data_IF_073026717209
#
_entry.id   IF_073026717209
#
_cell.length_a   1.000
_cell.length_b   1.000
_cell.length_c   1.000
_cell.angle_alpha   90.00
_cell.angle_beta   90.00
_cell.angle_gamma   90.00
#
_symmetry.space_group_name_H-M   'P 1'
#
loop_
_entity.id
_entity.type
_entity.pdbx_description
1 polymer ?
#
# COMPACT_ATOMS: atom_id res chain seq x y z
N UNK A 1 -12.50 -21.99 17.60
CA UNK A 1 -13.29 -22.01 18.67
C UNK A 1 -14.62 -21.36 18.73
N UNK A 2 -15.16 -20.84 17.88
CA UNK A 2 -16.34 -19.91 17.67
C UNK A 2 -17.12 -20.76 16.49
N UNK A 3 -16.78 -21.61 16.17
CA UNK A 3 -17.40 -22.44 15.03
C UNK A 3 -19.26 -22.69 14.86
N UNK A 4 -19.66 -22.14 16.28
CA UNK A 4 -20.95 -23.03 16.63
C UNK A 4 -21.51 -21.66 17.00
N UNK A 5 -20.74 -20.73 17.83
CA UNK A 5 -21.30 -19.32 17.94
C UNK A 5 -22.14 -18.33 17.27
N UNK A 6 -23.04 -17.92 17.46
CA UNK A 6 -24.21 -17.02 16.75
C UNK A 6 -23.63 -15.71 16.05
N UNK A 7 -23.56 -15.44 15.03
CA UNK A 7 -22.52 -14.27 14.12
C UNK A 7 -22.64 -13.26 15.05
N UNK A 8 -24.07 -12.73 16.09
CA UNK A 8 -24.22 -11.74 16.90
C UNK A 8 -23.11 -11.74 17.78
N UNK A 9 -22.60 -12.82 18.57
CA UNK A 9 -22.02 -13.02 19.62
C UNK A 9 -20.53 -12.45 19.19
N UNK A 10 -19.80 -12.60 17.59
CA UNK A 10 -19.48 -12.34 17.61
C UNK A 10 -18.19 -10.93 17.97
N UNK A 11 -17.16 -10.57 18.33
CA UNK A 11 -16.26 -9.44 17.87
C UNK A 11 -16.33 -8.87 16.63
N UNK A 12 -16.01 -7.47 16.87
CA UNK A 12 -16.08 -6.53 15.68
C UNK A 12 -14.90 -7.45 14.37
N UNK A 13 -13.66 -7.52 14.94
CA UNK A 13 -12.60 -8.34 13.88
C UNK A 13 -12.94 -9.75 14.11
N UNK A 14 -13.99 -10.70 14.92
CA UNK A 14 -14.31 -12.04 14.22
C UNK A 14 -15.53 -12.18 13.18
N UNK A 15 -16.56 -10.66 13.08
CA UNK A 15 -17.12 -10.44 12.17
C UNK A 15 -16.60 -9.98 11.00
N UNK A 16 -15.42 -9.66 11.16
CA UNK A 16 -14.64 -9.70 9.76
C UNK A 16 -14.35 -10.62 9.08
N UNK A 17 -13.50 -11.27 9.91
CA UNK A 17 -13.04 -12.72 9.53
C UNK A 17 -14.18 -13.52 8.65
N UNK A 18 -15.07 -13.60 9.46
CA UNK A 18 -16.50 -14.08 9.22
C UNK A 18 -16.73 -13.22 7.59
N UNK A 19 -16.63 -12.26 7.71
CA UNK A 19 -17.61 -11.72 6.27
C UNK A 19 -16.54 -11.92 5.34
N UNK A 20 -15.24 -12.16 5.33
CA UNK A 20 -14.20 -12.29 4.55
C UNK A 20 -14.38 -13.87 3.83
N UNK A 21 -14.41 -15.08 5.06
CA UNK A 21 -15.04 -16.29 4.42
C UNK A 21 -16.05 -16.22 3.92
N UNK A 22 -17.35 -15.43 3.74
CA UNK A 22 -18.49 -15.46 3.44
C UNK A 22 -18.04 -15.10 1.86
N UNK A 23 -17.56 -14.35 1.62
CA UNK A 23 -17.04 -13.68 0.34
C UNK A 23 -16.19 -14.91 -0.24
N UNK A 24 -15.45 -15.78 0.46
CA UNK A 24 -14.48 -16.80 -0.28
C UNK A 24 -15.33 -17.79 -0.41
N UNK A 25 -15.86 -18.26 0.04
CA UNK A 25 -16.88 -19.76 0.06
C UNK A 25 -17.17 -20.16 -1.32
N UNK A 26 -17.74 -19.68 -2.15
CA UNK A 26 -18.22 -19.27 -3.27
C UNK A 26 -17.13 -19.37 -3.93
N UNK A 27 -16.23 -19.26 -4.25
CA UNK A 27 -15.16 -19.66 -4.85
C UNK A 27 -15.11 -18.73 -6.05
N UNK A 28 -15.13 -17.10 -5.58
CA UNK A 28 -14.90 -16.38 -6.31
C UNK A 28 -14.05 -15.57 -7.36
N UNK A 29 -13.72 -15.49 -8.54
CA UNK A 29 -12.14 -15.06 -8.97
C UNK A 29 -11.89 -13.52 -8.85
N UNK A 30 -12.83 -13.11 -8.37
CA UNK A 30 -12.64 -11.46 -8.19
C UNK A 30 -13.07 -11.27 -6.42
N UNK A 31 -12.34 -10.43 -5.85
CA UNK A 31 -12.66 -10.42 -4.07
C UNK A 31 -12.16 -9.06 -3.99
N UNK A 32 -13.38 -7.83 -3.57
CA UNK A 32 -13.69 -6.71 -3.55
C UNK A 32 -13.51 -6.34 -1.86
N UNK A 33 -12.73 -5.98 -1.64
CA UNK A 33 -12.27 -5.94 0.25
C UNK A 33 -12.39 -4.22 0.60
N UNK A 34 -13.58 -3.94 1.26
CA UNK A 34 -13.28 -2.82 1.73
C UNK A 34 -12.90 -2.77 3.54
N UNK A 35 -11.83 -2.78 3.70
CA UNK A 35 -11.31 -1.78 4.85
C UNK A 35 -11.28 -3.23 5.80
N UNK A 36 -10.85 -4.17 5.04
CA UNK A 36 -10.57 -5.64 5.93
C UNK A 36 -10.49 -5.69 6.99
N UNK A 37 -9.28 -5.07 7.64
CA UNK A 37 -8.59 -5.34 8.67
C UNK A 37 -8.43 -3.87 9.26
N UNK A 38 -9.84 -2.85 8.89
CA UNK A 38 -9.96 -1.86 10.13
C UNK A 38 -10.89 -2.97 11.27
N UNK A 39 -10.27 -2.18 12.40
CA UNK A 39 -10.81 -2.71 14.06
C UNK A 39 -10.20 -4.39 13.90
N UNK A 40 -9.37 -4.86 13.73
CA UNK A 40 -8.40 -6.07 13.69
C UNK A 40 -7.60 -5.57 14.60
N UNK A 41 -7.08 -6.71 15.77
CA UNK A 41 -6.02 -6.98 16.51
C UNK A 41 -4.86 -6.62 15.73
N UNK A 42 -3.53 -6.53 16.03
CA UNK A 42 -2.24 -6.28 14.85
C UNK A 42 -2.13 -7.84 14.24
N UNK A 43 -2.17 -8.62 15.72
CA UNK A 43 -1.99 -10.24 15.28
C UNK A 43 -2.52 -10.69 14.36
N UNK A 44 -4.17 -10.39 14.43
CA UNK A 44 -5.50 -11.01 13.61
C UNK A 44 -4.93 -10.24 11.97
N UNK A 45 -5.01 -8.74 11.97
CA UNK A 45 -4.34 -8.16 10.96
C UNK A 45 -3.33 -9.24 9.97
N UNK A 46 -1.96 -9.32 10.30
CA UNK A 46 -1.27 -10.12 9.81
C UNK A 46 -1.64 -11.74 9.25
N UNK A 47 -2.45 -11.93 10.37
CA UNK A 47 -2.91 -13.49 9.68
C UNK A 47 -3.92 -13.29 8.38
N UNK A 48 -4.32 -12.08 8.29
CA UNK A 48 -5.60 -12.12 7.28
C UNK A 48 -4.44 -11.37 6.06
N UNK A 49 -3.69 -10.97 6.23
CA UNK A 49 -2.78 -10.50 5.50
C UNK A 49 -1.65 -11.77 4.60
N UNK A 50 -1.50 -12.66 5.21
CA UNK A 50 -0.72 -14.01 4.76
C UNK A 50 -1.88 -14.78 4.18
N UNK A 51 -3.36 -14.80 4.80
CA UNK A 51 -4.47 -15.32 4.11
C UNK A 51 -4.37 -14.76 2.32
N UNK A 52 -4.61 -13.63 2.34
CA UNK A 52 -4.61 -12.69 1.32
C UNK A 52 -3.62 -12.74 0.30
N UNK A 53 -2.08 -12.81 0.80
CA UNK A 53 -0.75 -13.45 -0.11
C UNK A 53 -1.09 -14.69 -0.75
N UNK A 54 -1.58 -15.42 0.14
CA UNK A 54 -1.87 -16.51 -0.41
C UNK A 54 -2.55 -17.15 -1.84
N UNK A 55 -3.37 -16.29 -1.76
CA UNK A 55 -4.55 -16.59 -2.61
C UNK A 55 -3.96 -15.23 -4.08
N UNK A 56 -3.08 -14.22 -4.06
CA UNK A 56 -2.56 -13.54 -4.43
C UNK A 56 -2.51 -14.25 -6.01
N UNK A 57 -1.97 -15.72 -6.60
CA UNK A 57 -1.55 -16.17 -7.32
C UNK A 57 -2.87 -16.96 -7.83
N UNK A 58 -3.99 -16.70 -7.65
CA UNK A 58 -5.25 -17.93 -7.60
C UNK A 58 -6.63 -16.58 -8.13
N UNK A 59 -6.32 -15.74 -7.85
CA UNK A 59 -7.59 -14.46 -7.61
C UNK A 59 -7.24 -12.98 -7.61
N UNK A 60 -8.38 -12.37 -8.20
CA UNK A 60 -7.82 -10.91 -8.23
C UNK A 60 -8.60 -10.16 -7.50
N UNK A 61 -7.57 -9.36 -6.36
CA UNK A 61 -7.93 -8.82 -4.62
C UNK A 61 -8.02 -7.37 -5.10
N UNK A 62 -8.99 -6.77 -4.77
CA UNK A 62 -8.75 -5.30 -5.07
C UNK A 62 -9.36 -5.25 -3.23
N UNK A 63 -8.66 -3.99 -2.27
CA UNK A 63 -8.18 -3.47 -1.36
C UNK A 63 -8.75 -1.92 -1.19
N UNK A 64 -9.39 -1.68 -0.86
CA UNK A 64 -9.44 -0.16 -0.16
C UNK A 64 -9.13 0.02 1.32
N UNK A 65 -8.14 0.70 1.26
CA UNK A 65 -7.28 0.82 3.05
C UNK A 65 -7.33 2.22 3.51
N UNK A 66 -6.92 3.05 4.20
CA UNK A 66 -6.55 4.00 4.72
C UNK A 66 -5.05 3.46 5.02
N UNK A 67 -4.52 2.40 5.72
CA UNK A 67 -3.11 1.95 5.87
C UNK A 67 -2.41 1.67 5.16
N UNK A 68 -1.42 2.49 4.60
CA UNK A 68 -0.48 2.92 3.49
C UNK A 68 -0.01 1.41 3.88
N UNK A 69 0.79 1.19 5.10
CA UNK A 69 1.40 -0.38 5.39
C UNK A 69 0.50 -1.68 4.89
N UNK A 70 -0.86 -1.62 5.12
CA UNK A 70 -1.16 -2.62 4.34
C UNK A 70 -1.29 -2.51 2.92
N UNK A 71 -0.90 -1.21 2.05
CA UNK A 71 -1.06 -1.47 0.66
C UNK A 71 0.23 -1.65 0.15
N UNK A 72 1.19 -1.33 1.11
CA UNK A 72 2.77 -1.67 0.84
C UNK A 72 2.66 -2.87 0.92
N UNK A 73 2.47 -3.93 1.85
CA UNK A 73 2.65 -5.12 2.37
C UNK A 73 1.70 -6.03 1.25
N UNK A 74 0.43 -5.79 0.95
CA UNK A 74 -0.47 -6.88 -0.13
C UNK A 74 -0.11 -6.26 -1.91
N UNK A 75 -0.05 -4.64 -2.01
CA UNK A 75 -0.34 -4.29 -3.22
C UNK A 75 0.77 -4.51 -4.37
N UNK A 76 0.31 -5.62 -5.52
CA UNK A 76 0.87 -5.26 -6.58
C UNK A 76 0.82 -4.26 -7.45
N UNK A 77 -0.28 -2.96 -7.53
CA UNK A 77 -0.21 -2.18 -7.58
C UNK A 77 -1.26 -1.42 -7.15
N UNK A 78 -0.90 -0.02 -6.53
CA UNK A 78 -1.54 1.15 -5.63
C UNK A 78 -1.91 2.23 -6.35
N UNK A 79 -3.48 2.62 -6.13
CA UNK A 79 -4.03 3.78 -6.97
C UNK A 79 -4.23 4.77 -5.54
N UNK A 80 -3.20 5.83 -5.62
CA UNK A 80 -3.50 6.80 -4.40
C UNK A 80 -4.88 8.13 -5.21
N UNK A 81 -5.92 7.59 -4.13
CA UNK A 81 -7.04 8.54 -4.07
C UNK A 81 -7.64 9.62 -3.28
N UNK A 82 -7.50 11.07 -3.49
CA UNK A 82 -7.38 11.98 -2.44
C UNK A 82 -8.76 13.14 -3.59
N UNK A 83 -9.53 14.04 -2.14
CA UNK A 83 -10.36 15.31 -3.09
C UNK A 83 -11.39 14.32 -3.79
N UNK A 84 -11.87 12.57 -4.48
CA UNK A 84 -12.84 12.39 -4.86
C UNK A 84 -12.13 11.94 -6.16
N UNK A 85 -10.99 11.96 -6.82
CA UNK A 85 -9.93 12.14 -7.96
C UNK A 85 -8.84 11.01 -7.30
N UNK A 86 -8.56 9.88 -8.63
CA UNK A 86 -6.97 9.45 -8.98
C UNK A 86 -6.22 10.44 -9.12
N UNK A 87 -4.99 10.27 -7.79
CA UNK A 87 -3.83 11.29 -8.14
C UNK A 87 -2.55 10.50 -9.05
N UNK A 88 -2.44 9.65 -8.24
CA UNK A 88 -1.41 8.68 -8.96
C UNK A 88 -1.62 7.19 -8.82
N UNK A 89 -1.32 6.15 -9.56
CA UNK A 89 -1.03 4.97 -9.69
C UNK A 89 0.31 4.47 -10.22
N UNK A 90 0.27 3.48 -9.74
CA UNK A 90 1.93 2.33 -9.84
C UNK A 90 2.15 1.15 -9.03
N UNK A 91 3.23 1.02 -9.11
CA UNK A 91 3.93 -0.46 -8.32
C UNK A 91 4.61 0.64 -7.11
N UNK A 92 4.28 -0.43 -6.16
CA UNK A 92 4.61 0.15 -4.79
C UNK A 92 6.03 0.47 -5.07
N UNK A 93 7.34 0.47 -5.30
CA UNK A 93 8.51 0.67 -5.98
C UNK A 93 8.48 1.93 -6.96
N UNK A 94 7.96 1.76 -7.98
CA UNK A 94 7.33 2.24 -9.03
C UNK A 94 6.80 4.22 -8.22
N UNK A 95 5.75 3.87 -7.81
CA UNK A 95 5.40 5.69 -6.65
C UNK A 95 6.65 5.83 -5.95
N UNK A 96 7.52 5.15 -5.37
CA UNK A 96 8.43 5.75 -4.78
C UNK A 96 9.74 6.08 -5.18
N UNK A 97 9.91 5.67 -6.49
CA UNK A 97 10.16 5.92 -7.73
C UNK A 97 10.21 7.19 -8.38
N UNK A 98 9.21 7.77 -8.68
CA UNK A 98 8.47 8.96 -9.45
C UNK A 98 8.33 9.59 -8.55
N UNK A 99 7.69 9.52 -7.55
CA UNK A 99 7.85 10.65 -6.65
C UNK A 99 8.99 11.53 -5.97
N UNK A 100 10.46 10.77 -6.26
CA UNK A 100 12.06 11.37 -6.02
C UNK A 100 12.22 11.36 -4.98
N UNK A 101 11.34 10.06 -4.11
CA UNK A 101 11.72 10.09 -2.57
C UNK A 101 12.80 8.90 -2.61
N UNK A 102 14.04 9.33 -2.17
CA UNK A 102 15.04 8.58 -2.03
C UNK A 102 15.13 7.77 -0.53
N UNK A 103 16.50 7.79 0.08
CA UNK A 103 16.65 7.32 1.10
C UNK A 103 16.79 8.35 2.05
N UNK A 104 15.97 8.62 3.33
CA UNK A 104 16.42 8.92 4.47
C UNK A 104 17.45 8.89 4.84
N UNK A 105 18.80 9.03 4.97
CA UNK A 105 20.10 9.05 5.81
C UNK A 105 19.58 10.20 7.26
N UNK A 106 19.04 9.71 7.78
CA UNK A 106 19.62 10.18 9.57
C UNK A 106 20.93 9.79 10.36
N UNK A 107 21.67 11.24 10.51
CA UNK A 107 22.61 10.94 11.24
C UNK A 107 22.68 11.68 12.56
N UNK A 108 22.61 11.13 13.93
CA UNK A 108 22.54 11.79 15.45
C UNK A 108 24.29 12.29 15.39
N UNK A 109 24.63 12.97 15.77
CA UNK A 109 25.75 13.53 16.49
C UNK A 109 26.20 13.75 17.50
N UNK A 110 27.31 13.39 17.99
CA UNK A 110 27.74 14.21 19.57
C UNK A 110 27.03 15.44 20.27
N UNK A 111 26.52 15.34 21.13
CA UNK A 111 26.34 16.73 21.99
C UNK A 111 27.35 17.85 22.03
N UNK A 112 28.88 17.53 22.18
CA UNK A 112 29.73 18.22 21.93
C UNK A 112 30.03 18.27 20.36
N UNK A 113 29.41 17.77 19.32
CA UNK A 113 29.63 18.52 17.82
C UNK A 113 29.14 20.22 17.65
N UNK A 114 30.39 20.36 17.19
CA UNK A 114 30.29 21.80 16.89
C UNK A 114 29.40 22.15 15.15
N UNK A 115 29.14 23.17 14.95
CA UNK A 115 29.05 23.58 13.80
C UNK A 115 30.03 23.32 12.47
N UNK A 116 30.92 23.32 12.93
CA UNK A 116 32.16 23.04 11.98
C UNK A 116 31.89 21.53 11.74
N UNK A 117 31.55 20.78 12.70
CA UNK A 117 31.67 19.08 12.73
C UNK A 117 30.30 19.08 11.80
N UNK A 118 29.20 19.64 12.36
CA UNK A 118 28.35 19.32 11.26
C UNK A 118 28.67 19.91 9.75
N UNK A 119 29.22 21.07 9.28
CA UNK A 119 29.33 20.98 8.41
C UNK A 119 30.64 20.10 7.47
N UNK A 120 31.67 19.70 8.12
CA UNK A 120 32.28 18.88 7.63
C UNK A 120 31.58 17.39 7.19
N UNK A 121 30.53 16.85 7.91
CA UNK A 121 29.63 15.63 7.57
C UNK A 121 28.91 16.13 6.38
N UNK A 122 28.48 17.55 6.13
CA UNK A 122 27.17 17.67 5.51
C UNK A 122 28.49 17.78 4.25
N UNK A 123 29.31 18.78 4.09
CA UNK A 123 30.58 18.29 2.86
C UNK A 123 30.81 17.05 2.36
N UNK A 124 30.96 15.93 2.97
CA UNK A 124 31.57 14.88 3.01
C UNK A 124 30.20 14.48 2.31
N UNK A 125 29.14 14.17 2.53
CA UNK A 125 28.24 13.63 2.02
C UNK A 125 27.65 14.35 0.55
N UNK A 126 27.60 15.21 0.64
CA UNK A 126 27.64 16.44 -0.45
C UNK A 126 28.59 16.15 -2.09
N UNK A 127 29.59 15.48 -1.44
CA UNK A 127 30.84 15.32 -2.24
C UNK A 127 30.81 13.83 -3.05
N UNK A 128 30.66 13.48 -2.07
CA UNK A 128 30.44 11.74 -2.77
C UNK A 128 29.18 11.04 -3.53
N UNK A 129 27.97 12.17 -3.15
CA UNK A 129 26.72 12.15 -4.00
C UNK A 129 26.06 13.12 -4.49
N UNK A 130 26.52 13.20 -6.01
CA UNK A 130 25.81 14.11 -6.48
C UNK A 130 24.56 14.72 -6.39
N UNK A 131 23.56 13.78 -6.43
CA UNK A 131 22.18 14.17 -5.84
C UNK A 131 21.61 14.56 -4.57
N UNK A 132 22.76 14.54 -3.97
CA UNK A 132 22.18 14.26 -2.20
C UNK A 132 21.71 16.03 -1.99
N UNK A 133 20.31 15.76 -1.10
CA UNK A 133 19.67 16.77 -0.74
C UNK A 133 20.22 16.91 0.85
N UNK A 134 20.17 17.71 1.60
CA UNK A 134 20.17 18.08 3.18
C UNK A 134 19.10 18.57 3.02
N UNK A 135 17.92 17.92 4.23
CA UNK A 135 16.44 18.25 4.77
C UNK A 135 16.74 19.18 5.91
N UNK A 136 16.89 18.68 6.92
CA UNK A 136 16.88 19.64 7.75
C UNK A 136 17.57 18.96 8.55
N UNK A 137 18.37 19.74 10.07
CA UNK A 137 18.99 19.58 11.32
C UNK A 137 18.09 20.02 12.23
N UNK A 138 17.52 19.00 13.20
CA UNK A 138 16.80 19.13 14.49
C UNK A 138 17.80 18.79 15.51
N UNK A 139 18.33 20.00 16.14
CA UNK A 139 19.43 20.00 17.07
C UNK A 139 20.43 19.08 16.64
N UNK A 140 20.95 18.04 17.33
CA UNK A 140 22.21 16.89 17.03
C UNK A 140 21.87 15.91 16.09
N UNK A 141 20.11 16.11 15.20
CA UNK A 141 19.47 14.61 14.12
C UNK A 141 19.77 15.49 12.82
N UNK A 142 20.83 15.31 12.06
CA UNK A 142 20.95 15.84 10.43
C UNK A 142 20.19 14.84 9.73
N UNK A 143 19.45 15.47 8.99
CA UNK A 143 18.46 14.69 7.71
C UNK A 143 19.01 14.63 6.52
N UNK A 144 19.30 14.18 5.39
CA UNK A 144 19.57 13.92 4.54
C UNK A 144 18.97 13.35 3.65
N UNK A 145 18.69 13.89 2.27
CA UNK A 145 17.60 12.44 0.93
C UNK A 145 18.84 12.40 -0.13
N UNK A 146 18.93 10.83 -0.23
CA UNK A 146 19.80 10.04 -1.26
C UNK A 146 19.40 9.72 -2.19
N UNK A 147 19.77 10.09 -3.63
CA UNK A 147 19.05 9.32 -4.58
C UNK A 147 18.67 7.73 -4.47
N UNK A 148 17.86 7.14 -5.11
CA UNK A 148 17.86 5.67 -4.86
C UNK A 148 19.08 4.65 -6.35
N UNK A 149 19.46 5.79 -7.15
CA UNK A 149 20.41 4.90 -8.71
C UNK A 149 21.10 4.95 -8.23
N UNK A 150 22.15 5.77 -7.08
CA UNK A 150 23.88 5.17 -6.72
C UNK A 150 23.89 4.20 -5.48
N UNK A 151 23.24 3.29 -5.36
CA UNK A 151 23.44 2.38 -4.45
C UNK A 151 24.77 1.78 -3.71
N UNK A 152 25.94 1.71 -4.79
CA UNK A 152 27.35 1.47 -4.44
C UNK A 152 28.16 2.46 -3.88
N UNK A 153 27.45 3.69 -4.22
CA UNK A 153 28.39 5.10 -3.79
C UNK A 153 27.90 5.25 -2.26
N UNK A 154 26.02 4.77 -2.24
CA UNK A 154 25.28 4.77 -0.70
C UNK A 154 26.01 3.89 -0.29
N UNK A 155 26.46 2.59 -0.41
CA UNK A 155 26.87 1.61 0.41
C UNK A 155 28.51 2.31 0.73
N UNK A 156 29.54 2.88 -0.07
CA UNK A 156 30.77 3.38 0.32
C UNK A 156 30.80 4.09 1.17
N UNK A 157 29.78 5.50 1.10
CA UNK A 157 29.38 6.47 1.82
C UNK A 157 29.54 5.92 3.51
N UNK A 158 28.16 4.79 3.49
CA UNK A 158 28.08 4.95 4.66
C UNK A 158 29.00 4.48 5.71
N UNK A 159 29.84 3.22 5.00
CA UNK A 159 31.45 3.04 4.95
C UNK A 159 32.07 3.35 5.87
N UNK A 160 32.52 5.10 5.11
CA UNK A 160 33.23 6.12 5.12
C UNK A 160 32.69 7.00 6.27
N UNK A 161 31.38 6.89 6.67
CA UNK A 161 30.69 7.60 7.99
C UNK A 161 30.86 6.70 9.00
N UNK A 162 30.86 5.34 8.94
CA UNK A 162 30.90 4.39 9.90
C UNK A 162 32.76 4.08 10.68
N UNK A 163 33.33 4.25 9.07
CA UNK A 163 34.61 4.19 9.77
C UNK A 163 35.43 5.48 10.51
N UNK A 164 35.14 6.45 9.87
CA UNK A 164 35.36 7.97 10.62
C UNK A 164 33.86 8.23 11.50
N UNK A 165 33.17 7.37 12.34
CA UNK A 165 32.11 7.88 13.24
C UNK A 165 32.93 8.40 14.24
N UNK A 166 34.25 8.00 14.92
CA UNK A 166 34.71 9.14 16.09
C UNK A 166 35.23 10.73 15.28
N UNK A 167 35.89 10.73 14.31
CA UNK A 167 36.33 11.61 13.72
C UNK A 167 35.33 12.78 13.74
N UNK A 168 34.39 12.23 12.98
CA UNK A 168 33.23 13.30 12.77
C UNK A 168 32.04 13.45 13.94
N UNK A 169 32.26 12.81 14.61
CA UNK A 169 31.42 12.88 16.26
C UNK A 169 29.90 12.40 15.97
N UNK A 170 30.22 11.17 15.05
CA UNK A 170 28.79 10.56 14.84
C UNK A 170 28.20 9.91 15.99
N UNK A 171 27.11 9.91 16.75
CA UNK A 171 26.67 8.77 17.62
C UNK A 171 26.09 7.93 17.05
N UNK A 172 24.72 7.92 15.78
CA UNK A 172 24.20 6.89 15.42
C UNK A 172 24.02 7.45 14.10
N UNK A 173 23.95 6.26 13.00
CA UNK A 173 23.46 6.01 11.64
C UNK A 173 22.35 5.27 11.48
N UNK A 174 21.41 5.96 10.83
CA UNK A 174 20.21 5.49 10.16
C UNK A 174 19.71 5.82 8.87
N UNK A 175 19.40 4.68 7.66
CA UNK A 175 18.56 4.84 6.86
C UNK A 175 17.40 4.36 6.03
N UNK A 176 16.49 5.37 6.44
CA UNK A 176 15.09 4.99 6.40
C UNK A 176 14.66 5.06 4.70
N UNK A 177 13.66 4.26 4.16
CA UNK A 177 13.09 4.48 3.17
C UNK A 177 11.92 5.30 2.73
N UNK A 178 11.17 6.00 1.80
CA UNK A 178 10.23 6.90 1.44
C UNK A 178 9.65 5.87 2.00
N UNK A 179 8.00 6.24 2.53
CA UNK A 179 7.17 5.10 2.98
C UNK A 179 6.11 6.02 1.51
N UNK A 180 4.87 5.22 1.77
CA UNK A 180 3.52 5.25 0.74
C UNK A 180 2.57 6.63 1.50
N UNK A 181 3.02 6.46 2.87
CA UNK A 181 2.61 8.04 3.40
C UNK A 181 3.06 8.84 3.27
N UNK A 182 4.57 8.70 2.98
CA UNK A 182 4.97 10.63 2.56
C UNK A 182 4.49 10.83 0.95
N UNK A 183 4.24 10.08 -0.05
CA UNK A 183 4.47 10.00 -1.24
C UNK A 183 2.50 10.58 -1.25
N UNK A 184 1.80 10.03 -0.25
CA UNK A 184 0.18 10.24 -0.05
C UNK A 184 0.45 11.96 0.26
N UNK A 185 1.02 12.03 1.62
CA UNK A 185 1.03 13.81 2.41
C UNK A 185 2.00 14.28 0.70
N UNK A 186 2.97 13.99 0.09
CA UNK A 186 3.10 14.73 -1.04
C UNK A 186 2.30 15.19 -2.11
N UNK A 187 1.65 13.85 -2.99
CA UNK A 187 0.24 14.13 -3.75
C UNK A 187 -0.67 14.97 -3.23
N UNK A 188 -1.10 14.91 -1.91
CA UNK A 188 -2.21 15.72 -1.16
C UNK A 188 -1.72 17.45 -1.03
N UNK A 189 -0.64 17.63 -0.87
CA UNK A 189 0.16 18.82 -0.93
C UNK A 189 -0.04 19.69 -2.16
N UNK A 190 0.36 18.87 -3.02
CA UNK A 190 0.06 19.12 -4.76
C UNK A 190 -1.06 19.60 -5.46
N UNK A 191 -2.09 18.63 -4.69
CA UNK A 191 -3.06 18.83 -5.09
C UNK A 191 -3.94 19.67 -4.69
N UNK A 192 -3.63 20.52 -3.66
CA UNK A 192 -4.21 21.80 -2.97
C UNK A 192 -3.74 22.43 -3.36
N UNK A 193 -2.33 22.91 -3.52
CA UNK A 193 -1.59 23.69 -4.04
C UNK A 193 -2.00 24.24 -5.74
N UNK A 194 -2.16 22.91 -6.52
CA UNK A 194 -3.04 23.40 -7.47
C UNK A 194 -4.36 24.20 -7.76
N UNK A 195 -4.90 23.75 -6.62
CA UNK A 195 -6.79 24.24 -6.47
C UNK A 195 -6.58 25.81 -6.19
N UNK A 196 -5.76 26.40 -6.14
CA UNK A 196 -5.06 27.83 -5.62
C UNK A 196 -5.69 28.65 -7.18
N UNK A 197 -5.29 27.95 -8.09
CA UNK A 197 -5.40 28.49 -9.32
C UNK A 197 -6.56 27.86 -10.36
N UNK A 198 -7.93 28.19 -10.24
CA UNK A 198 -8.96 27.55 -10.59
C UNK A 198 -9.12 28.21 -11.92
N UNK A 199 -8.62 28.16 -13.21
CA UNK A 199 -9.46 28.21 -14.07
C UNK A 199 -10.10 26.87 -14.15
N UNK A 200 -11.54 27.01 -14.17
CA UNK A 200 -12.72 26.62 -14.56
C UNK A 200 -12.47 25.48 -15.47
N UNK A 201 -12.52 24.07 -15.06
CA UNK A 201 -11.39 23.20 -16.07
C UNK A 201 -13.25 23.14 -17.17
N UNK A 202 -12.52 24.02 -18.27
CA UNK A 202 -13.29 23.28 -19.51
C UNK A 202 -13.82 22.12 -19.79
N UNK A 203 -14.66 21.41 -19.48
CA UNK A 203 -15.18 20.22 -19.95
C UNK A 203 -14.59 19.25 -21.24
N UNK A 204 -13.55 19.80 -22.03
CA UNK A 204 -13.07 19.43 -23.40
C UNK A 204 -11.61 18.80 -23.18
N UNK A 205 -11.60 17.77 -23.85
CA UNK A 205 -10.28 16.31 -23.79
C UNK A 205 -10.06 15.78 -22.47
N UNK A 206 -11.35 15.38 -21.78
CA UNK A 206 -11.29 13.87 -21.68
C UNK A 206 -13.10 13.43 -22.36
N UNK A 207 -12.80 12.40 -23.66
CA UNK A 207 -13.81 11.21 -24.14
C UNK A 207 -14.38 10.92 -22.75
N UNK A 208 -15.51 11.50 -22.19
CA UNK A 208 -16.17 10.77 -21.12
C UNK A 208 -16.70 9.71 -21.95
N UNK A 209 -16.23 8.78 -21.83
CA UNK A 209 -17.18 7.07 -22.16
C UNK A 209 -17.82 7.16 -20.71
N UNK A 210 -18.94 8.02 -21.01
CA UNK A 210 -19.92 7.89 -19.66
C UNK A 210 -20.54 6.24 -20.08
N UNK A 211 -20.65 5.44 -19.45
CA UNK A 211 -21.10 3.98 -20.22
C UNK A 211 -22.55 4.40 -19.93
N UNK A 212 -23.44 4.00 -20.88
CA UNK A 212 -24.88 4.31 -21.55
C UNK A 212 -25.62 3.64 -20.26
N UNK A 213 -25.94 3.81 -19.27
CA UNK A 213 -26.88 3.64 -18.05
C UNK A 213 -27.69 2.34 -18.68
N UNK A 214 -28.38 2.28 -20.02
CA UNK A 214 -29.08 1.55 -20.32
C UNK A 214 -28.10 0.00 -20.82
N UNK A 215 -26.97 0.36 -21.25
CA UNK A 215 -25.56 -0.92 -21.42
C UNK A 215 -25.35 -1.44 -19.97
N UNK A 216 -25.11 -0.48 -19.21
CA UNK A 216 -24.70 -0.67 -17.71
C UNK A 216 -25.82 -1.84 -16.98
N UNK A 217 -27.10 -1.17 -17.51
CA UNK A 217 -28.03 -1.98 -16.79
C UNK A 217 -28.18 -3.61 -17.36
N UNK A 218 -28.08 -3.41 -18.72
CA UNK A 218 -27.56 -4.62 -19.58
C UNK A 218 -26.73 -5.40 -19.02
N UNK A 219 -25.58 -4.63 -18.88
CA UNK A 219 -24.56 -5.57 -18.08
C UNK A 219 -24.68 -6.40 -17.15
N UNK A 220 -24.91 -5.22 -16.27
CA UNK A 220 -25.22 -6.59 -14.66
C UNK A 220 -26.60 -7.30 -15.10
N UNK A 221 -27.54 -7.26 -15.34
CA UNK A 221 -28.60 -8.05 -16.27
C UNK A 221 -27.79 -9.59 -16.77
N UNK A 222 -27.35 -9.43 -17.60
CA UNK A 222 -26.30 -10.38 -18.26
C UNK A 222 -25.38 -11.47 -17.49
N UNK A 223 -24.62 -10.26 -16.47
CA UNK A 223 -23.39 -10.92 -15.25
C UNK A 223 -24.88 -11.64 -14.59
N UNK A 224 -25.94 -11.17 -14.18
CA UNK A 224 -26.74 -12.08 -13.11
C UNK A 224 -27.20 -12.96 -13.66
N UNK A 225 -27.38 -13.36 -14.97
CA UNK A 225 -28.25 -13.99 -15.53
C UNK A 225 -27.01 -15.59 -16.18
N UNK A 226 -25.63 -14.89 -16.31
CA UNK A 226 -24.84 -16.01 -16.55
C UNK A 226 -24.57 -16.04 -15.33
N UNK A 227 -24.14 -15.83 -13.91
CA UNK A 227 -24.19 -16.38 -12.42
C UNK A 227 -25.17 -17.04 -12.44
N UNK A 228 -26.06 -16.65 -12.46
CA UNK A 228 -27.34 -17.78 -12.24
C UNK A 228 -27.74 -19.29 -12.74
N UNK A 229 -27.21 -18.90 -14.34
CA UNK A 229 -26.81 -20.05 -15.26
C UNK A 229 -25.74 -20.78 -14.77
N UNK A 230 -24.57 -20.14 -14.48
CA UNK A 230 -23.54 -21.16 -14.21
C UNK A 230 -23.80 -21.81 -12.66
N UNK A 231 -24.67 -20.68 -11.80
CA UNK A 231 -24.82 -21.77 -10.91
C UNK A 231 -25.81 -22.75 -10.87
N UNK A 232 -26.74 -22.76 -11.81
CA UNK A 232 -27.62 -24.02 -11.67
C UNK A 232 -26.63 -24.77 -12.59
N UNK A 233 -26.08 -24.63 -13.26
CA UNK A 233 -25.14 -25.67 -14.52
C UNK A 233 -23.88 -26.78 -13.29
N UNK A 234 -23.64 -26.35 -12.21
CA UNK A 234 -22.65 -26.48 -11.28
C UNK A 234 -23.75 -26.89 -9.60
N UNK A 235 -25.31 -26.60 -9.80
CA UNK A 235 -25.89 -27.67 -9.03
C UNK A 235 -26.90 -28.54 -9.45
N UNK A 236 -26.80 -28.48 -10.91
CA UNK A 236 -27.72 -29.37 -11.78
C UNK A 236 -27.67 -30.97 -11.58
N UNK A 237 -25.98 -31.28 -11.79
CA UNK A 237 -25.45 -32.58 -11.68
C UNK A 237 -26.13 -33.08 -10.37
N UNK A 238 -26.33 -32.13 -9.30
CA UNK A 238 -25.83 -32.49 -7.66
C UNK A 238 -27.53 -32.63 -7.36
N UNK A 239 -28.46 -32.53 -8.10
CA UNK A 239 -30.05 -32.42 -8.11
C UNK A 239 -30.47 -33.58 -8.94
N UNK A 240 -29.59 -34.31 -9.75
CA UNK A 240 -30.09 -35.39 -10.56
C UNK A 240 -30.09 -36.30 -10.97
N UNK A 241 -28.58 -36.63 -9.66
CA UNK A 241 -27.44 -37.78 -9.69
C UNK A 241 -28.87 -38.37 -7.99
N UNK A 242 -29.84 -39.47 -8.69
CA UNK A 242 -30.35 -39.98 -7.68
C UNK A 242 -29.19 -40.82 -6.42
N UNK A 243 -29.31 -40.60 -5.09
CA UNK A 243 -28.90 -40.81 -4.27
C UNK A 243 -29.32 -42.50 -4.02
N UNK A 244 -29.03 -42.89 -4.60
CA UNK A 244 -28.64 -44.55 -4.33
C UNK A 244 -28.46 -44.41 -2.59
N UNK A 245 -29.49 -45.12 -1.85
CA UNK A 245 -29.11 -46.20 -0.76
C UNK A 245 -27.66 -46.39 -0.23
N UNK A 246 -27.44 -45.62 0.85
CA UNK A 246 -26.16 -46.37 1.53
C UNK A 246 -27.19 -47.08 2.93
N UNK A 247 -26.98 -47.89 3.65
CA UNK A 247 -27.12 -48.45 4.45
C UNK A 247 -26.24 -48.27 5.81
N UNK A 248 -26.85 -48.04 6.74
CA UNK A 248 -25.66 -48.14 7.77
C UNK A 248 -25.79 -49.37 8.38
N UNK A 249 -24.26 -49.55 8.74
CA UNK A 249 -24.59 -51.19 10.17
C UNK A 249 -24.75 -50.27 11.43
#
# INVERSE_FOLDING_TARGET
DKKDAMACTLSGGMKRKLCLGMAIIGGSEILILDEPTSGMDPESRRELWDMLLAWRREKTILITTHFMEEADALGDWIAIMANGSLQCHGTPMGLKKEYDTGYHLSLMVKDDATTEDKNKIKNCILSDIDMAEFKDCYGNNMVFLLPMEDNSKIAGLLATLEEDKEGLKIENISVTVTTLEDIFLKVKMQSETNSNHVPALNAEDTKSVTPDSKKLLQMRFKALFVKKLKFYKKKFWTYFLPVGKLKYP
#
